data_IF_227238958954
#
_entry.id   IF_227238958954
#
_cell.length_a   1.000
_cell.length_b   1.000
_cell.length_c   1.000
_cell.angle_alpha   90.00
_cell.angle_beta   90.00
_cell.angle_gamma   90.00
#
_symmetry.space_group_name_H-M   'P 1'
#
loop_
_entity.id
_entity.type
_entity.pdbx_description
1 polymer ?
#
# COMPACT_ATOMS: atom_id res chain seq x y z
N UNK A 1 -27.80 -9.22 2.61
CA UNK A 1 -26.99 -8.95 1.24
C UNK A 1 -25.68 -7.81 2.11
N UNK A 2 -25.21 -7.97 2.58
CA UNK A 2 -24.26 -6.68 2.79
C UNK A 2 -23.20 -6.02 1.87
N UNK A 3 -23.58 -4.87 1.50
CA UNK A 3 -22.74 -4.05 0.47
C UNK A 3 -21.64 -3.87 1.65
N UNK A 4 -20.23 -4.25 1.20
CA UNK A 4 -19.20 -4.06 1.70
C UNK A 4 -18.84 -2.34 1.40
N UNK A 5 -19.27 -1.62 2.69
CA UNK A 5 -18.71 -0.25 2.56
C UNK A 5 -17.48 -0.38 2.34
N UNK A 6 -17.06 0.18 1.51
CA UNK A 6 -15.63 0.52 1.20
C UNK A 6 -15.09 1.84 2.06
N UNK A 7 -15.02 1.82 3.21
CA UNK A 7 -14.45 3.08 4.06
C UNK A 7 -12.87 3.03 3.97
N UNK A 8 -13.04 4.35 3.17
CA UNK A 8 -11.32 5.00 2.93
C UNK A 8 -10.80 5.78 4.44
N UNK A 9 -9.92 4.83 5.49
CA UNK A 9 -9.32 5.20 6.12
C UNK A 9 -8.18 6.24 6.11
N UNK A 10 -8.48 7.18 7.03
CA UNK A 10 -7.07 8.14 6.59
C UNK A 10 -6.13 7.69 8.27
N UNK A 11 -5.08 7.11 6.96
CA UNK A 11 -3.67 6.84 8.55
C UNK A 11 -3.01 7.77 8.11
N UNK A 12 -2.13 8.14 9.28
CA UNK A 12 -0.77 8.95 9.49
C UNK A 12 0.28 8.12 9.68
N UNK A 13 0.59 7.46 8.48
CA UNK A 13 2.14 6.95 8.36
C UNK A 13 2.89 8.10 8.49
N UNK A 14 4.28 7.61 9.65
CA UNK A 14 5.06 8.53 9.59
C UNK A 14 6.74 7.79 8.77
N UNK A 15 7.37 8.91 8.74
CA UNK A 15 8.67 8.40 7.84
C UNK A 15 9.42 6.90 8.50
N UNK A 16 10.06 6.30 7.96
CA UNK A 16 10.21 4.56 8.01
C UNK A 16 9.32 3.78 8.50
N UNK A 17 8.05 4.08 8.71
CA UNK A 17 6.90 3.18 8.72
C UNK A 17 6.79 2.11 7.69
N UNK A 18 6.53 0.73 8.24
CA UNK A 18 6.11 -0.53 7.34
C UNK A 18 5.07 -0.39 6.62
N UNK A 19 4.41 -0.37 4.91
CA UNK A 19 2.64 -0.39 4.50
C UNK A 19 3.11 -0.97 3.79
N UNK A 20 1.66 -1.50 3.62
CA UNK A 20 1.86 -2.89 1.75
C UNK A 20 0.68 -1.93 1.43
N UNK A 21 0.82 -1.91 0.14
CA UNK A 21 0.08 -1.50 -1.07
C UNK A 21 -1.05 -2.05 -1.83
N UNK A 22 -2.47 -1.88 -1.44
CA UNK A 22 -3.57 -2.53 -2.57
C UNK A 22 -3.13 -1.70 -3.77
N UNK A 23 -3.03 -2.63 -4.86
CA UNK A 23 -3.07 -2.35 -6.48
C UNK A 23 -4.52 -2.61 -6.68
N UNK A 24 -5.26 -1.28 -6.79
CA UNK A 24 -6.93 -1.42 -7.35
C UNK A 24 -6.95 -1.75 -8.81
N UNK A 25 -6.17 -1.37 -9.69
CA UNK A 25 -6.29 -1.44 -10.96
C UNK A 25 -6.22 -3.28 -11.30
N UNK A 26 -5.83 -3.80 -10.59
CA UNK A 26 -5.92 -5.44 -10.39
C UNK A 26 -7.27 -6.04 -10.42
N UNK A 27 -7.63 -5.34 -9.92
CA UNK A 27 -9.41 -5.40 -9.63
C UNK A 27 -10.17 -6.11 -10.90
N UNK A 28 -9.97 -4.86 -11.51
CA UNK A 28 -11.26 -4.95 -13.04
C UNK A 28 -10.81 -5.66 -13.67
N UNK A 29 -9.99 -6.76 -13.88
CA UNK A 29 -9.98 -7.88 -14.95
C UNK A 29 -10.89 -8.57 -14.25
N UNK A 30 -11.70 -9.34 -14.93
CA UNK A 30 -12.85 -10.16 -14.58
C UNK A 30 -12.33 -12.24 -14.50
N UNK A 31 -11.18 -12.27 -13.95
CA UNK A 31 -9.94 -13.53 -14.53
C UNK A 31 -8.78 -13.25 -13.57
N UNK A 32 -8.94 -12.63 -12.41
CA UNK A 32 -7.64 -12.54 -11.41
C UNK A 32 -7.98 -12.28 -9.90
N UNK A 33 -8.67 -12.75 -9.84
CA UNK A 33 -8.97 -13.53 -8.19
C UNK A 33 -8.22 -14.17 -7.27
N UNK A 34 -6.83 -14.52 -8.24
CA UNK A 34 -5.74 -15.31 -7.77
C UNK A 34 -4.56 -14.21 -7.61
N UNK A 35 -4.69 -13.32 -8.09
CA UNK A 35 -3.08 -12.32 -8.39
C UNK A 35 -2.59 -11.49 -6.93
N UNK A 36 -1.49 -11.65 -6.53
CA UNK A 36 -1.99 -10.77 -5.26
C UNK A 36 -1.91 -9.17 -5.31
N UNK A 37 -3.07 -8.89 -4.43
CA UNK A 37 -3.43 -7.45 -4.38
C UNK A 37 -2.38 -6.11 -4.10
N UNK A 38 -1.91 -6.82 -2.79
CA UNK A 38 -0.76 -6.66 -2.28
C UNK A 38 0.55 -6.91 -3.06
N UNK A 39 1.13 -5.20 -2.66
CA UNK A 39 2.54 -5.23 -3.53
C UNK A 39 3.49 -6.00 -2.07
N UNK A 40 4.77 -6.13 -2.38
CA UNK A 40 6.15 -6.65 -1.31
C UNK A 40 6.05 -5.29 -0.03
N UNK A 41 6.50 -5.64 1.24
CA UNK A 41 6.42 -4.82 2.21
C UNK A 41 7.24 -3.04 1.56
N UNK A 42 6.74 -2.36 1.68
CA UNK A 42 7.21 -0.77 1.33
C UNK A 42 7.79 -0.01 2.58
N UNK A 43 8.32 0.66 2.62
CA UNK A 43 8.72 2.14 3.94
C UNK A 43 8.45 3.62 3.40
N UNK A 44 7.92 4.20 3.92
CA UNK A 44 7.49 5.07 4.06
C UNK A 44 8.81 6.80 4.11
N UNK A 45 8.62 6.88 3.08
CA UNK A 45 9.70 8.15 2.82
C UNK A 45 9.17 9.14 3.07
N UNK A 46 8.57 9.87 2.75
CA UNK A 46 7.43 11.02 2.86
C UNK A 46 6.44 10.97 2.81
N UNK A 47 5.15 11.85 3.34
CA UNK A 47 3.82 12.21 3.01
C UNK A 47 3.97 13.56 2.50
N UNK A 48 3.50 13.89 1.60
CA UNK A 48 2.99 15.49 1.06
C UNK A 48 1.85 16.21 1.56
N UNK A 49 1.92 17.23 1.44
CA UNK A 49 0.56 18.33 2.45
C UNK A 49 -0.83 17.74 1.76
N UNK A 50 -0.92 16.99 -0.33
CA UNK A 50 -2.06 16.66 -0.35
C UNK A 50 -2.28 14.72 -0.17
N UNK A 51 -2.03 14.27 0.94
CA UNK A 51 -1.83 12.94 1.37
C UNK A 51 -1.22 12.09 0.83
N UNK A 52 -0.20 12.09 -0.30
CA UNK A 52 0.48 11.66 -0.83
C UNK A 52 1.80 10.67 -0.50
N UNK A 53 1.71 9.83 -0.03
CA UNK A 53 3.08 9.00 -0.10
C UNK A 53 4.11 8.61 -1.05
N UNK A 54 5.01 8.86 -0.23
CA UNK A 54 6.57 8.72 -1.32
C UNK A 54 7.11 7.06 -0.76
N UNK A 55 6.55 5.81 -1.28
CA UNK A 55 7.33 4.78 -0.88
C UNK A 55 8.79 4.45 -1.62
N UNK A 56 9.80 3.68 -0.74
CA UNK A 56 10.52 2.84 -1.19
C UNK A 56 10.04 1.62 -0.95
N UNK A 57 11.05 0.41 -2.41
CA UNK A 57 10.95 -0.95 -1.44
C UNK A 57 11.97 -1.41 -0.58
N UNK A 58 12.42 -2.00 0.38
CA UNK A 58 13.59 -2.32 1.38
C UNK A 58 14.48 -3.49 0.51
N UNK A 59 15.84 -3.10 -0.11
CA UNK A 59 16.75 -4.36 -0.89
C UNK A 59 17.41 -5.01 0.46
N UNK A 60 16.84 -5.63 1.62
CA UNK A 60 16.83 -6.53 2.76
C UNK A 60 18.69 -5.86 2.92
N UNK A 61 18.95 -4.98 2.97
CA UNK A 61 20.53 -4.53 3.17
C UNK A 61 20.83 -4.18 4.61
N UNK A 62 21.56 -5.00 5.33
CA UNK A 62 21.68 -4.78 6.80
C UNK A 62 23.04 -3.72 6.94
N UNK A 63 22.81 -2.81 7.44
CA UNK A 63 24.18 -1.64 7.36
C UNK A 63 24.70 -2.20 9.17
N UNK A 64 26.21 -2.62 8.85
CA UNK A 64 26.57 -3.09 10.44
C UNK A 64 27.93 -1.76 10.38
#
# INVERSE_FOLDING_TARGET
MDLQSTTIHNYNFKHSDLVIMHNTRIKVTHNKKMYPHYLEPLVVISCNYGGTYILCKLDASVLH
#
